data_IF_327981935263
#
_entry.id   IF_327981935263
#
_cell.length_a   1.000
_cell.length_b   1.000
_cell.length_c   1.000
_cell.angle_alpha   90.00
_cell.angle_beta   90.00
_cell.angle_gamma   90.00
#
_symmetry.space_group_name_H-M   'P 1'
#
loop_
_entity.id
_entity.type
_entity.pdbx_description
1 polymer ?
#
# COMPACT_ATOMS: atom_id res chain seq x y z
N UNK A 1 16.78 -5.14 -2.34
CA UNK A 1 15.61 -4.46 -1.41
C UNK A 1 15.50 -3.17 -0.97
N UNK A 2 14.31 -2.76 -1.56
CA UNK A 2 13.91 -1.61 -1.78
C UNK A 2 13.78 -0.73 -0.27
N UNK A 3 13.96 0.30 -0.79
CA UNK A 3 13.78 1.34 0.42
C UNK A 3 12.63 1.22 1.53
N UNK A 4 11.66 0.85 1.12
CA UNK A 4 10.60 0.83 1.84
C UNK A 4 10.77 -0.48 2.83
N UNK A 5 10.84 -1.69 2.83
CA UNK A 5 10.99 -2.45 3.62
C UNK A 5 11.51 -1.92 4.71
N UNK A 6 12.59 -1.14 4.18
CA UNK A 6 13.91 -0.81 5.71
C UNK A 6 13.23 0.18 6.41
N UNK A 7 11.91 0.67 5.70
CA UNK A 7 11.03 1.50 7.13
C UNK A 7 9.94 1.06 8.00
N UNK A 8 9.92 -0.15 7.17
CA UNK A 8 8.58 -0.91 8.51
C UNK A 8 9.31 -2.25 8.97
N UNK A 9 10.33 -2.12 8.59
CA UNK A 9 10.72 -3.18 9.47
C UNK A 9 10.85 -3.55 11.03
N UNK A 10 10.05 -2.84 11.49
CA UNK A 10 10.19 -2.74 13.37
C UNK A 10 9.18 -3.89 13.19
N UNK A 11 9.31 -4.36 14.55
CA UNK A 11 8.50 -5.24 15.21
C UNK A 11 7.02 -4.82 15.66
N UNK A 12 7.07 -3.27 15.41
CA UNK A 12 6.01 -2.26 15.88
C UNK A 12 4.75 -2.32 14.47
N UNK A 13 4.73 -3.29 13.91
CA UNK A 13 3.75 -3.18 12.93
C UNK A 13 2.40 -3.97 12.36
N UNK A 14 1.74 -3.65 12.33
CA UNK A 14 0.64 -4.28 12.39
C UNK A 14 -0.01 -4.51 11.21
N UNK A 15 -0.61 -5.71 10.50
CA UNK A 15 -1.20 -6.00 9.43
C UNK A 15 -2.97 -6.26 9.23
N UNK A 16 -3.61 -5.55 7.92
CA UNK A 16 -4.83 -6.19 8.14
C UNK A 16 -4.74 -6.12 6.45
N UNK A 17 -6.22 -6.95 6.20
CA UNK A 17 -6.65 -7.06 5.25
C UNK A 17 -8.03 -6.41 5.19
N UNK A 18 -7.89 -5.20 3.88
CA UNK A 18 -9.25 -4.49 3.99
C UNK A 18 -9.84 -4.81 2.39
N UNK A 19 -11.11 -5.07 2.79
CA UNK A 19 -11.75 -5.83 1.37
C UNK A 19 -12.61 -4.66 1.07
N UNK A 20 -12.72 -4.26 -0.38
CA UNK A 20 -13.85 -3.67 -0.88
C UNK A 20 -15.09 -4.74 -1.75
N UNK A 21 -15.96 -4.25 -2.05
CA UNK A 21 -17.34 -5.20 -2.72
C UNK A 21 -16.93 -4.69 -3.95
N UNK A 22 -16.49 -2.81 -4.43
CA UNK A 22 -16.41 -2.61 -5.85
C UNK A 22 -15.04 -1.86 -6.42
N UNK A 23 -14.96 -1.74 -7.45
CA UNK A 23 -13.58 -1.25 -7.62
C UNK A 23 -13.40 0.51 -8.02
N UNK A 24 -14.17 1.04 -7.70
CA UNK A 24 -14.58 2.21 -7.96
C UNK A 24 -14.39 2.68 -6.18
N UNK A 25 -14.40 2.42 -5.18
CA UNK A 25 -14.16 2.39 -3.90
C UNK A 25 -12.75 2.92 -3.60
N UNK A 26 -12.22 1.61 -4.25
CA UNK A 26 -10.51 1.69 -4.05
C UNK A 26 -9.80 2.36 -4.90
N UNK A 27 -10.40 2.74 -6.61
CA UNK A 27 -10.05 3.87 -7.01
C UNK A 27 -9.98 5.53 -6.23
N UNK A 28 -11.28 5.47 -5.96
CA UNK A 28 -11.57 6.76 -4.92
C UNK A 28 -10.58 7.16 -3.73
N UNK A 29 -10.32 5.82 -3.16
CA UNK A 29 -9.13 5.69 -2.37
C UNK A 29 -8.17 6.35 -2.57
N UNK A 30 -7.45 5.78 -3.60
CA UNK A 30 -6.22 5.73 -4.30
C UNK A 30 -6.12 7.56 -4.78
N UNK A 31 -7.13 8.24 -4.56
CA UNK A 31 -7.11 9.11 -5.40
C UNK A 31 -7.11 10.04 -4.21
N UNK A 32 -8.04 10.19 -2.97
CA UNK A 32 -8.43 10.61 -2.55
C UNK A 32 -7.85 10.53 -0.79
N UNK A 33 -6.72 9.64 -0.69
CA UNK A 33 -6.24 8.99 0.77
C UNK A 33 -6.95 8.83 2.07
N UNK A 34 -8.46 8.77 1.71
CA UNK A 34 -9.54 8.45 3.34
C UNK A 34 -9.75 6.73 3.00
N UNK A 35 -10.33 6.38 3.81
CA UNK A 35 -10.82 5.05 3.59
C UNK A 35 -11.81 4.93 4.68
N UNK A 36 -13.03 4.02 4.75
CA UNK A 36 -13.64 4.03 6.13
C UNK A 36 -13.80 2.19 6.21
N UNK A 37 -13.79 1.72 7.42
CA UNK A 37 -13.81 0.06 7.26
C UNK A 37 -15.46 -0.07 7.75
N UNK A 38 -15.90 -1.54 7.67
CA UNK A 38 -17.03 -1.87 8.80
C UNK A 38 -17.03 -1.58 9.91
N UNK A 39 -18.03 -0.96 10.72
CA UNK A 39 -18.37 -0.61 12.14
C UNK A 39 -17.57 -1.66 12.97
N UNK A 40 -17.50 -3.06 12.72
CA UNK A 40 -17.10 -3.93 13.67
C UNK A 40 -15.69 -3.98 13.80
N UNK A 41 -14.83 -3.07 13.03
CA UNK A 41 -13.43 -2.91 12.88
C UNK A 41 -12.70 -2.19 13.50
N UNK A 42 -14.22 -1.01 13.54
CA UNK A 42 -13.32 0.84 14.28
C UNK A 42 -12.39 0.34 15.28
N UNK A 43 -12.88 -0.69 16.84
CA UNK A 43 -12.35 -0.48 17.66
C UNK A 43 -10.47 -0.95 17.18
N UNK A 44 -10.31 -1.56 16.85
CA UNK A 44 -9.45 -3.06 16.28
C UNK A 44 -8.34 -2.30 15.41
N UNK A 45 -8.94 -1.22 14.68
CA UNK A 45 -7.91 -0.14 14.18
C UNK A 45 -7.20 1.06 14.34
N UNK A 46 -8.38 1.50 15.38
CA UNK A 46 -8.14 2.66 16.58
C UNK A 46 -6.94 2.30 17.64
N UNK A 47 -7.15 1.13 18.17
CA UNK A 47 -6.29 0.44 18.77
C UNK A 47 -5.37 0.49 18.36
N UNK A 48 -4.60 -0.33 16.86
CA UNK A 48 -3.67 -0.79 16.30
C UNK A 48 -3.27 0.81 15.65
N UNK A 49 -3.71 1.44 15.23
CA UNK A 49 -2.81 3.30 15.42
C UNK A 49 -2.04 3.71 16.35
N UNK A 50 -3.34 2.95 17.48
CA UNK A 50 -2.45 3.99 18.82
C UNK A 50 -1.21 3.04 19.35
N UNK A 51 -1.29 1.88 19.84
CA UNK A 51 -0.20 1.10 20.10
C UNK A 51 1.05 0.90 18.97
N UNK A 52 0.77 1.03 17.71
CA UNK A 52 1.38 0.25 16.61
C UNK A 52 2.24 1.73 15.81
N UNK A 53 3.45 1.67 15.59
CA UNK A 53 4.27 3.23 14.77
C UNK A 53 4.05 2.61 13.72
N UNK A 54 3.10 1.46 12.86
CA UNK A 54 2.83 1.21 11.63
C UNK A 54 1.50 0.52 11.28
N UNK A 55 0.38 0.60 10.69
CA UNK A 55 -0.41 -0.15 10.56
C UNK A 55 -1.11 -0.17 9.22
N UNK A 56 -0.61 -1.52 8.66
CA UNK A 56 -0.52 -1.83 7.47
C UNK A 56 -1.42 -2.66 6.62
N UNK A 57 -2.29 -2.15 5.74
CA UNK A 57 -3.26 -2.55 5.09
C UNK A 57 -3.20 -2.97 3.77
N UNK A 58 -3.74 -4.42 3.57
CA UNK A 58 -3.67 -4.84 2.52
C UNK A 58 -5.08 -4.50 1.53
N UNK A 59 -4.95 -3.47 0.21
CA UNK A 59 -6.54 -4.01 -0.14
C UNK A 59 -7.17 -4.88 -1.47
N UNK A 60 -8.03 -5.39 -1.25
CA UNK A 60 -8.61 -6.61 -1.98
C UNK A 60 -9.89 -6.52 -2.53
N UNK A 61 -10.30 -5.71 -3.76
CA UNK A 61 -11.84 -6.12 -4.31
C UNK A 61 -12.35 -7.48 -4.46
N UNK A 62 -13.37 -7.91 -3.53
CA UNK A 62 -14.05 -9.22 -3.59
C UNK A 62 -13.68 -9.86 -5.15
N UNK A 63 -13.67 -11.20 -5.42
CA UNK A 63 -13.74 -11.99 -6.29
C UNK A 63 -12.16 -11.36 -7.25
N UNK A 64 -11.91 -10.09 -7.35
CA UNK A 64 -10.56 -10.30 -7.94
C UNK A 64 -9.64 -10.80 -8.76
N UNK A 65 -9.29 -11.83 -7.29
CA UNK A 65 -8.64 -12.50 -7.62
C UNK A 65 -6.87 -12.30 -7.28
N UNK A 66 -7.10 -10.77 -7.03
CA UNK A 66 -5.20 -10.24 -6.66
C UNK A 66 -5.89 -9.43 -4.85
N UNK A 67 -4.26 -8.75 -4.88
CA UNK A 67 -4.68 -7.57 -3.91
C UNK A 67 -4.18 -6.62 -4.77
N UNK A 68 -4.95 -5.52 -4.72
CA UNK A 68 -4.40 -3.90 -5.62
C UNK A 68 -3.29 -3.06 -4.99
N UNK A 69 -3.45 -3.32 -4.04
CA UNK A 69 -2.45 -2.14 -3.18
C UNK A 69 -2.15 -2.74 -1.71
N UNK A 70 -1.12 -1.77 -1.16
CA UNK A 70 -1.43 -1.33 0.38
C UNK A 70 -0.85 -0.51 0.81
N UNK A 71 -1.44 0.17 1.53
CA UNK A 71 -1.17 1.42 2.12
C UNK A 71 -1.43 1.53 3.58
N UNK A 72 -0.34 2.34 3.97
CA UNK A 72 -0.34 3.18 6.09
C UNK A 72 -1.26 3.54 6.03
N UNK A 73 -1.31 3.19 7.39
CA UNK A 73 -2.72 4.30 8.05
C UNK A 73 -2.16 5.31 8.41
N UNK A 74 -2.47 7.02 8.58
CA UNK A 74 -1.59 8.29 8.60
C UNK A 74 -2.37 8.67 9.71
N UNK A 75 -3.91 8.62 10.40
CA UNK A 75 -4.63 9.00 11.51
C UNK A 75 -5.51 7.53 11.67
N UNK A 76 -5.69 7.72 12.93
CA UNK A 76 -7.15 7.11 13.49
C UNK A 76 -8.12 7.54 13.27
N UNK A 77 -9.48 6.69 12.96
CA UNK A 77 -10.48 6.68 12.60
C UNK A 77 -11.28 8.00 13.21
N UNK A 78 -11.89 9.33 12.81
CA UNK A 78 -12.35 10.35 13.30
C UNK A 78 -13.39 11.23 12.29
N UNK A 79 -14.17 12.00 13.00
CA UNK A 79 -15.37 12.53 12.00
C UNK A 79 -14.75 13.79 11.67
N UNK A 80 -13.75 14.22 12.13
CA UNK A 80 -13.32 15.48 11.02
C UNK A 80 -12.55 15.18 9.76
N UNK A 81 -12.05 13.75 9.36
CA UNK A 81 -12.15 13.53 8.43
C UNK A 81 -13.00 14.01 7.20
N UNK A 82 -13.09 13.97 6.18
CA UNK A 82 -14.28 14.10 4.91
C UNK A 82 -15.02 12.73 4.61
N UNK A 83 -15.95 12.75 4.46
CA UNK A 83 -16.61 11.34 4.39
C UNK A 83 -16.58 11.58 3.04
N UNK A 84 -15.89 9.59 2.24
CA UNK A 84 -16.10 9.76 1.00
C UNK A 84 -17.44 9.52 0.30
N UNK A 85 -17.47 10.26 -0.80
CA UNK A 85 -19.30 9.99 -1.72
C UNK A 85 -20.01 8.62 -1.41
N UNK A 86 -18.64 7.68 -1.89
CA UNK A 86 -19.74 5.94 -1.73
C UNK A 86 -20.18 5.60 -0.57
N UNK A 87 -19.38 6.49 0.57
CA UNK A 87 -19.46 5.96 2.26
C UNK A 87 -21.02 5.76 2.07
N UNK A 88 -21.82 6.49 2.14
CA UNK A 88 -23.50 6.84 1.97
C UNK A 88 -24.16 5.69 1.32
N UNK A 89 -23.40 5.06 0.14
CA UNK A 89 -24.14 3.89 -0.96
C UNK A 89 -23.61 2.40 -0.06
N UNK A 90 -23.40 2.39 1.25
CA UNK A 90 -23.03 1.32 1.60
C UNK A 90 -24.14 0.64 2.46
N UNK A 91 -24.66 -0.53 2.02
CA UNK A 91 -25.62 -1.42 2.99
C UNK A 91 -25.70 -1.25 4.26
N UNK A 92 -24.18 -1.11 5.17
CA UNK A 92 -23.85 -1.24 6.40
C UNK A 92 -23.63 -0.74 7.20
N UNK A 93 -23.35 -0.64 8.37
CA UNK A 93 -22.57 0.92 9.28
C UNK A 93 -21.49 0.45 8.79
N UNK A 94 -20.79 1.39 8.71
CA UNK A 94 -18.95 2.25 8.84
C UNK A 94 -18.42 2.35 10.29
N UNK A 95 -17.33 2.57 10.26
CA UNK A 95 -16.74 3.31 10.95
C UNK A 95 -16.47 4.42 10.93
N UNK A 96 -15.43 5.62 11.54
CA UNK A 96 -15.29 7.37 10.87
C UNK A 96 -14.52 7.01 9.86
N UNK A 97 -14.39 8.24 9.20
CA UNK A 97 -13.50 7.89 8.16
C UNK A 97 -11.54 7.92 8.85
N UNK A 98 -10.52 7.27 7.70
CA UNK A 98 -9.12 7.60 8.66
C UNK A 98 -8.42 8.14 7.17
N UNK A 99 -7.52 8.15 7.17
CA UNK A 99 -6.65 8.99 6.12
C UNK A 99 -5.64 7.71 6.01
N UNK A 100 -4.82 7.94 4.62
CA UNK A 100 -3.60 6.84 4.32
C UNK A 100 -2.48 6.99 3.80
N UNK A 101 -1.45 6.02 3.12
CA UNK A 101 -0.72 6.75 2.68
C UNK A 101 -0.35 5.32 1.61
N UNK A 102 -0.85 5.61 0.35
CA UNK A 102 -0.17 4.51 -0.61
C UNK A 102 1.00 4.37 -0.88
N UNK A 103 1.95 3.02 -0.29
CA UNK A 103 2.69 2.97 -0.30
C UNK A 103 3.49 2.31 -1.93
N UNK A 104 2.17 0.82 -2.16
CA UNK A 104 2.00 0.66 -3.55
C UNK A 104 0.71 0.54 -4.45
N UNK A 105 0.09 0.82 -5.25
CA UNK A 105 -0.50 0.63 -5.80
C UNK A 105 -0.91 -0.85 -7.27
N UNK A 106 0.67 -1.03 -7.29
CA UNK A 106 0.79 -2.33 -7.90
C UNK A 106 -0.23 -3.62 -7.52
N UNK A 107 -0.42 -4.31 -8.30
CA UNK A 107 -1.70 -5.36 -8.34
C UNK A 107 -1.00 -6.90 -7.89
N UNK A 108 -0.83 -7.47 -6.58
CA UNK A 108 -0.19 -8.32 -6.74
C UNK A 108 -1.46 -10.02 -6.61
N UNK A 109 -1.30 -11.10 -7.75
CA UNK A 109 -2.34 -11.98 -8.01
C UNK A 109 -2.10 -13.05 -6.52
N UNK A 110 -3.04 -13.27 -6.58
CA UNK A 110 -3.13 -14.53 -5.36
C UNK A 110 -2.35 -15.64 -5.34
N UNK A 111 -2.46 -15.91 -6.93
CA UNK A 111 -1.38 -17.18 -7.97
C UNK A 111 0.31 -17.46 -6.83
N UNK A 112 0.50 -15.94 -6.82
CA UNK A 112 2.06 -15.50 -6.03
C UNK A 112 1.92 -16.17 -4.84
N UNK A 113 1.15 -15.96 -4.00
CA UNK A 113 1.19 -16.09 -2.54
C UNK A 113 0.35 -17.12 -2.00
N UNK A 114 0.13 -18.38 -2.66
CA UNK A 114 -0.78 -19.29 -2.76
C UNK A 114 0.28 -20.29 -1.38
N UNK A 115 0.85 -20.22 -1.22
CA UNK A 115 1.91 -20.56 0.05
C UNK A 115 2.11 -20.19 1.17
N UNK A 116 1.85 -18.49 0.96
CA UNK A 116 1.58 -17.67 2.57
C UNK A 116 0.61 -18.05 3.07
N UNK A 117 0.30 -18.74 4.37
CA UNK A 117 -0.71 -18.68 5.66
C UNK A 117 -0.86 -17.91 6.22
N UNK A 118 -1.72 -17.25 7.00
CA UNK A 118 -1.73 -16.65 8.18
C UNK A 118 -2.72 -17.29 9.42
N UNK A 119 -1.88 -17.91 10.67
CA UNK A 119 -2.07 -18.75 11.32
C UNK A 119 -3.25 -18.00 12.38
N UNK A 120 -3.46 -16.36 12.51
CA UNK A 120 -4.51 -15.69 12.68
C UNK A 120 -5.81 -15.86 12.01
N UNK A 121 -5.95 -16.92 11.04
CA UNK A 121 -7.21 -17.32 10.48
C UNK A 121 -6.76 -18.49 9.66
N UNK A 122 -6.92 -19.62 10.95
CA UNK A 122 -7.51 -20.72 10.93
C UNK A 122 -5.91 -21.44 9.87
N UNK A 123 -4.87 -20.51 9.67
CA UNK A 123 -3.58 -21.51 8.93
C UNK A 123 -4.20 -21.20 7.11
N UNK A 124 -5.54 -20.61 7.30
CA UNK A 124 -5.74 -20.45 5.24
C UNK A 124 -5.03 -19.52 4.60
N UNK A 125 -4.82 -19.43 3.51
CA UNK A 125 -3.54 -18.93 2.46
C UNK A 125 -4.21 -17.29 2.63
N UNK A 126 -3.28 -16.30 3.06
CA UNK A 126 -2.96 -15.34 3.61
C UNK A 126 -4.18 -14.02 2.47
N UNK A 127 -4.65 -14.17 1.32
CA UNK A 127 -5.37 -13.82 1.11
C UNK A 127 -7.12 -14.27 1.15
N UNK A 128 -7.18 -14.96 2.10
CA UNK A 128 -8.38 -15.37 2.62
C UNK A 128 -8.74 -14.96 4.03
N UNK A 129 -9.69 -13.79 3.92
CA UNK A 129 -10.33 -13.13 5.11
C UNK A 129 -11.02 -12.36 4.55
N UNK A 130 -11.81 -11.74 5.90
CA UNK A 130 -13.34 -11.17 6.01
C UNK A 130 -12.15 -9.41 6.09
N UNK A 131 -13.31 -8.62 5.28
CA UNK A 131 -12.93 -7.00 6.09
C UNK A 131 -12.43 -7.16 7.52
N UNK A 132 -11.19 -6.63 7.30
CA UNK A 132 -10.37 -6.55 8.97
C UNK A 132 -9.94 -7.61 9.67
N UNK A 133 -9.35 -8.59 8.30
CA UNK A 133 -8.96 -9.90 9.18
C UNK A 133 -7.08 -9.34 9.56
N UNK A 134 -7.13 -9.35 10.80
CA UNK A 134 -5.84 -9.23 11.20
C UNK A 134 -4.26 -10.19 10.96
N UNK A 135 -3.45 -10.18 10.01
CA UNK A 135 -2.65 -11.10 8.90
C UNK A 135 -1.30 -11.06 10.68
N UNK A 136 -0.74 -11.92 11.03
CA UNK A 136 0.29 -12.39 11.80
C UNK A 136 1.89 -11.50 11.03
N UNK A 137 2.08 -11.01 12.03
CA UNK A 137 3.23 -9.85 11.67
C UNK A 137 4.42 -10.82 10.68
N UNK A 138 4.87 -11.76 11.36
CA UNK A 138 6.00 -12.96 10.56
C UNK A 138 5.22 -12.86 8.72
N UNK A 139 4.60 -13.26 8.53
CA UNK A 139 3.67 -13.26 7.60
C UNK A 139 3.20 -11.76 6.70
N UNK A 140 2.88 -10.72 7.14
CA UNK A 140 2.01 -9.13 6.64
C UNK A 140 3.86 -8.78 6.36
N UNK A 141 5.45 -8.99 7.04
CA UNK A 141 6.39 -8.99 5.79
C UNK A 141 6.44 -9.52 5.16
N UNK A 142 6.12 -11.02 5.19
CA UNK A 142 6.69 -11.76 3.61
C UNK A 142 5.50 -11.96 2.57
N UNK A 143 4.39 -11.37 2.65
CA UNK A 143 3.28 -10.47 2.19
C UNK A 143 3.78 -9.16 1.05
N UNK A 144 4.34 -8.32 2.18
CA UNK A 144 5.11 -7.14 1.80
C UNK A 144 6.14 -7.36 0.95
N UNK A 145 7.16 -7.89 1.08
CA UNK A 145 7.81 -8.07 0.48
C UNK A 145 7.13 -8.92 -1.02
N UNK A 146 6.48 -9.38 -0.99
CA UNK A 146 6.20 -10.09 -2.27
C UNK A 146 5.40 -9.11 -3.11
N UNK A 147 4.68 -8.03 -2.37
CA UNK A 147 3.90 -6.91 -3.47
C UNK A 147 5.19 -5.93 -3.51
N UNK A 148 6.06 -5.87 -3.09
CA UNK A 148 7.46 -4.74 -2.95
C UNK A 148 8.52 -5.40 -4.50
N UNK A 149 8.24 -6.89 -4.84
CA UNK A 149 9.12 -7.54 -5.43
C UNK A 149 8.33 -7.23 -7.07
N UNK A 150 7.24 -7.34 -6.76
CA UNK A 150 6.26 -7.25 -7.86
C UNK A 150 6.58 -6.03 -8.50
N UNK A 151 6.02 -5.01 -7.36
CA UNK A 151 6.37 -3.57 -8.03
C UNK A 151 7.67 -3.69 -8.88
N UNK A 152 8.76 -3.75 -8.16
CA UNK A 152 10.28 -4.05 -8.89
C UNK A 152 10.32 -4.63 -10.64
N UNK A 153 9.59 -5.87 -10.67
CA UNK A 153 9.69 -6.74 -11.89
C UNK A 153 8.60 -5.89 -12.74
N UNK A 154 7.64 -5.18 -12.71
CA UNK A 154 6.89 -3.83 -13.15
C UNK A 154 7.20 -3.17 -13.16
N UNK A 155 8.38 -2.67 -12.78
CA UNK A 155 8.82 -1.46 -13.07
C UNK A 155 10.06 -1.66 -14.52
N UNK A 156 10.61 -2.78 -13.88
CA UNK A 156 12.06 -2.82 -14.77
C UNK A 156 11.43 -4.03 -16.16
N UNK A 157 10.14 -4.13 -16.38
CA UNK A 157 9.32 -4.99 -17.61
C UNK A 157 9.02 -3.36 -18.15
N UNK A 158 8.78 -2.31 -17.74
CA UNK A 158 8.60 -0.99 -18.61
C UNK A 158 9.56 -0.36 -19.11
N UNK A 159 10.78 -0.34 -18.40
CA UNK A 159 11.82 0.35 -18.86
C UNK A 159 12.43 -0.34 -19.68
N UNK A 160 12.60 -2.01 -19.49
CA UNK A 160 13.68 -2.59 -20.45
C UNK A 160 13.12 -2.76 -21.87
N UNK A 161 11.60 -3.05 -22.01
CA UNK A 161 11.46 -2.44 -23.25
C UNK A 161 11.69 -1.60 -24.16
N UNK A 162 11.81 -0.58 -23.68
CA UNK A 162 12.70 0.78 -24.02
C UNK A 162 14.20 0.88 -24.20
N UNK A 163 15.08 0.35 -25.27
CA UNK A 163 16.14 0.57 -25.78
C UNK A 163 16.19 2.11 -26.24
N UNK A 164 16.29 2.91 -25.01
CA UNK A 164 17.51 4.15 -25.62
C UNK A 164 18.48 3.89 -24.65
N UNK A 165 19.54 3.94 -25.00
CA UNK A 165 20.72 4.06 -24.53
C UNK A 165 21.12 5.09 -23.66
N UNK A 166 21.45 4.46 -21.98
CA UNK A 166 21.76 5.11 -21.19
C UNK A 166 23.14 4.98 -21.05
N UNK A 167 24.44 4.88 -22.32
CA UNK A 167 25.53 5.12 -22.34
C UNK A 167 25.79 6.53 -23.22
N UNK A 168 24.86 7.39 -23.01
CA UNK A 168 25.19 8.74 -22.88
C UNK A 168 25.02 9.93 -21.78
N UNK A 169 25.09 9.90 -20.83
CA UNK A 169 24.88 10.33 -19.77
C UNK A 169 26.19 10.93 -18.76
N UNK A 170 27.26 10.13 -19.19
CA UNK A 170 28.30 10.49 -18.54
C UNK A 170 29.73 10.89 -19.26
N UNK A 171 28.82 11.54 -20.22
CA UNK A 171 30.15 12.34 -21.00
C UNK A 171 29.94 14.11 -21.26
N UNK A 172 29.02 14.19 -20.51
CA UNK A 172 28.31 15.77 -20.15
C UNK A 172 29.41 16.48 -18.81
N UNK A 173 29.17 15.78 -17.84
CA UNK A 173 29.69 15.62 -16.71
C UNK A 173 31.32 16.31 -16.50
N UNK A 174 32.11 15.86 -18.03
CA UNK A 174 33.71 16.40 -17.89
C UNK A 174 33.83 17.12 -19.03
N UNK A 175 33.11 17.39 -19.96
CA UNK A 175 33.61 19.45 -20.42
C UNK A 175 32.91 20.18 -20.48
N UNK A 176 32.40 20.45 -19.01
CA UNK A 176 31.40 21.89 -18.56
C UNK A 176 32.70 22.70 -17.93
N UNK A 177 33.88 22.89 -18.41
CA UNK A 177 34.87 23.62 -17.31
C UNK A 177 35.37 24.47 -18.76
N UNK A 178 34.80 25.55 -18.40
CA UNK A 178 35.61 27.20 -18.78
C UNK A 178 34.80 27.95 -19.45
N UNK A 179 34.76 29.25 -18.46
CA UNK A 179 34.61 30.72 -18.67
C UNK A 179 33.26 30.79 -19.51
N UNK A 180 32.27 32.31 -18.92
CA UNK A 180 32.68 33.53 -18.72
C UNK A 180 31.72 34.66 -17.48
N UNK A 181 32.80 34.80 -16.99
CA UNK A 181 32.45 35.76 -16.42
C UNK A 181 31.34 37.31 -16.83
N UNK A 182 30.61 37.88 -16.69
CA UNK A 182 30.15 39.40 -17.46
C UNK A 182 30.09 40.05 -15.85
N UNK A 183 29.99 41.32 -16.29
CA UNK A 183 31.03 42.33 -15.29
C UNK A 183 29.62 43.04 -15.10
N UNK A 184 29.50 43.66 -13.74
CA UNK A 184 28.93 44.82 -13.48
C UNK A 184 29.62 46.33 -14.25
N UNK A 185 28.93 46.90 -14.45
CA UNK A 185 28.54 48.44 -14.30
C UNK A 185 27.52 49.02 -14.69
#
# INVERSE_FOLDING_TARGET
>A
MGLINLVLCCTDTRFFIVKSFNEQNVEQCMEDNIWTTQAKNSSTFTEAFNQCRNVILFFSINQSGHFQGYARMTTAPSSKIPRPCWMKSLPWGTSEPFRLEWLSTTPLEFRRVRRVTNPLNEGLPVFVGKDGQEIETSVGHELLNEMDLERERRWDEDHRGGLVSDYQRDEDYHHGTMVKRESST
#
